data_IF_629167484627
#
_entry.id   IF_629167484627
#
_cell.length_a   1.000
_cell.length_b   1.000
_cell.length_c   1.000
_cell.angle_alpha   90.00
_cell.angle_beta   90.00
_cell.angle_gamma   90.00
#
_symmetry.space_group_name_H-M   'P 1'
#
loop_
_entity.id
_entity.type
_entity.pdbx_description
1 polymer ?
#
# COMPACT_ATOMS: atom_id res chain seq x y z
N UNK A 1 24.86 5.33 -22.74
CA UNK A 1 24.48 5.44 -21.58
C UNK A 1 24.99 5.17 -20.56
N UNK A 2 24.98 6.09 -19.48
CA UNK A 2 25.95 5.72 -18.45
C UNK A 2 24.91 5.09 -17.69
N UNK A 3 25.40 3.77 -17.25
CA UNK A 3 24.64 3.05 -15.61
C UNK A 3 25.65 3.60 -14.80
N UNK A 4 24.71 4.11 -13.69
CA UNK A 4 25.41 4.65 -12.32
C UNK A 4 25.01 3.67 -11.29
N UNK A 5 26.29 3.11 -10.86
CA UNK A 5 25.96 1.68 -10.10
C UNK A 5 25.55 2.22 -9.05
N UNK A 6 24.26 2.14 -8.51
CA UNK A 6 23.87 2.83 -7.58
C UNK A 6 24.26 2.16 -6.22
N UNK A 7 25.22 2.79 -5.54
CA UNK A 7 26.36 1.45 -4.55
C UNK A 7 25.23 1.68 -3.28
N UNK A 8 24.26 1.45 -3.06
CA UNK A 8 22.56 1.70 -2.13
C UNK A 8 22.82 0.33 -1.24
N UNK A 9 23.58 0.61 0.16
CA UNK A 9 23.53 -0.34 1.11
C UNK A 9 22.28 -0.44 1.78
N UNK A 10 21.27 -1.25 2.03
CA UNK A 10 20.01 -1.16 2.63
C UNK A 10 20.38 -0.79 3.94
N UNK A 11 19.48 0.78 4.28
CA UNK A 11 19.07 1.18 5.47
C UNK A 11 18.32 0.48 6.28
N UNK A 12 18.54 0.07 7.40
CA UNK A 12 17.68 -0.83 9.00
C UNK A 12 16.85 0.38 9.25
N UNK A 13 15.69 0.39 8.96
CA UNK A 13 14.60 1.22 9.24
C UNK A 13 13.89 0.87 10.75
N UNK A 14 13.85 1.63 11.74
CA UNK A 14 12.85 1.48 12.70
C UNK A 14 11.61 1.22 12.72
N UNK A 15 10.80 2.13 11.52
CA UNK A 15 9.66 2.10 11.64
C UNK A 15 9.72 2.56 9.77
N UNK A 16 8.74 2.19 9.09
CA UNK A 16 8.00 2.63 7.99
C UNK A 16 6.76 3.13 7.55
N UNK A 17 6.30 3.68 6.92
CA UNK A 17 5.00 4.02 6.39
C UNK A 17 4.84 3.63 5.02
N UNK A 18 4.07 2.55 4.20
CA UNK A 18 3.99 2.06 3.01
C UNK A 18 2.30 2.64 2.70
N UNK A 19 2.22 3.33 1.76
CA UNK A 19 0.77 3.67 1.31
C UNK A 19 0.51 3.16 -0.24
N UNK A 20 -0.57 2.38 -0.74
CA UNK A 20 -0.89 1.90 -1.71
C UNK A 20 -2.36 2.51 -1.80
N UNK A 21 -2.07 3.12 -3.14
CA UNK A 21 -3.08 3.85 -3.66
C UNK A 21 -3.11 3.49 -5.68
N UNK A 22 -4.47 3.69 -6.01
CA UNK A 22 -4.87 3.03 -7.02
C UNK A 22 -6.34 3.09 -7.22
N UNK A 23 -6.93 2.90 -8.61
CA UNK A 23 -8.44 3.38 -9.19
C UNK A 23 -9.38 2.32 -7.90
N UNK A 24 -10.31 2.62 -8.10
CA UNK A 24 -11.35 1.73 -6.78
C UNK A 24 -11.95 0.19 -7.72
N UNK A 25 -11.29 -0.59 -7.39
CA UNK A 25 -11.48 -1.58 -7.66
C UNK A 25 -10.29 -2.90 -8.68
N UNK A 26 -9.01 -1.64 -8.06
CA UNK A 26 -7.70 -2.38 -8.83
C UNK A 26 -7.45 -3.38 -7.63
N UNK A 27 -7.92 -3.41 -6.28
CA UNK A 27 -7.19 -3.95 -4.94
C UNK A 27 -6.45 -3.58 -4.29
N UNK A 28 -6.39 -2.38 -4.12
CA UNK A 28 -5.34 -2.01 -2.87
C UNK A 28 -6.00 -2.55 -1.75
N UNK A 29 -7.12 -2.52 -1.68
CA UNK A 29 -7.36 -3.39 0.23
C UNK A 29 -7.10 -4.54 0.13
N UNK A 30 -6.75 -5.53 -1.09
CA UNK A 30 -6.27 -6.86 -1.15
C UNK A 30 -5.26 -7.24 -0.97
N UNK A 31 -4.38 -5.74 -1.66
CA UNK A 31 -2.69 -5.44 -1.84
C UNK A 31 -2.37 -5.41 0.02
N UNK A 32 -3.01 -4.66 0.08
CA UNK A 32 -2.39 -3.98 1.24
C UNK A 32 -2.88 -4.82 2.26
N UNK A 33 -3.62 -5.89 2.74
CA UNK A 33 -4.34 -6.79 3.46
C UNK A 33 -3.35 -7.60 3.46
N UNK A 34 -2.90 -8.14 2.53
CA UNK A 34 -1.71 -9.39 2.27
C UNK A 34 -0.77 -9.04 2.27
N UNK A 35 0.27 -7.96 2.20
CA UNK A 35 1.12 -6.85 2.24
C UNK A 35 1.33 -6.98 4.17
N UNK A 36 0.09 -6.17 5.15
CA UNK A 36 0.29 -6.71 6.01
C UNK A 36 0.29 -7.74 6.76
N UNK A 37 -0.81 -8.89 6.21
CA UNK A 37 -0.46 -10.22 6.94
C UNK A 37 0.75 -10.72 6.42
N UNK A 38 1.78 -11.03 5.54
CA UNK A 38 3.13 -11.13 5.33
C UNK A 38 3.49 -10.92 6.60
N UNK A 39 3.54 -9.26 6.61
CA UNK A 39 4.48 -8.20 7.36
C UNK A 39 5.01 -8.88 8.96
N UNK A 40 3.39 -9.04 9.36
CA UNK A 40 3.01 -9.26 11.10
C UNK A 40 3.44 -10.92 11.24
N UNK A 41 3.72 -11.55 9.88
CA UNK A 41 4.09 -13.11 10.10
C UNK A 41 5.09 -13.57 9.85
N UNK A 42 5.83 -12.08 9.30
CA UNK A 42 7.49 -11.92 10.00
C UNK A 42 8.07 -11.28 11.06
N UNK A 43 6.63 -11.11 11.99
CA UNK A 43 7.07 -10.98 13.28
C UNK A 43 7.15 -9.15 13.69
N UNK A 44 6.99 -8.48 12.43
CA UNK A 44 6.36 -6.97 12.92
C UNK A 44 5.37 -6.44 13.21
N UNK A 45 5.74 -5.16 14.53
CA UNK A 45 4.35 -4.47 14.55
C UNK A 45 3.56 -3.92 13.27
N UNK A 46 2.28 -4.19 13.30
CA UNK A 46 1.37 -3.84 12.36
C UNK A 46 0.36 -2.78 12.59
N UNK A 47 0.12 -1.76 11.87
CA UNK A 47 -1.07 -0.96 11.96
C UNK A 47 -1.37 -0.47 10.60
N UNK A 48 -3.01 -0.54 10.23
CA UNK A 48 -3.41 -1.12 9.31
C UNK A 48 -4.72 0.35 8.92
N UNK A 49 -4.79 1.19 7.99
CA UNK A 49 -5.38 2.37 7.67
C UNK A 49 -5.99 2.35 6.10
N UNK A 50 -7.15 1.40 6.53
CA UNK A 50 -7.92 1.63 4.89
C UNK A 50 -8.63 2.95 4.45
N UNK A 51 -8.54 3.33 3.12
CA UNK A 51 -8.91 4.47 2.85
C UNK A 51 -9.97 3.79 1.81
N UNK A 52 -11.30 3.82 1.72
CA UNK A 52 -12.70 3.84 1.10
C UNK A 52 -13.27 4.98 0.03
N UNK A 53 -12.89 5.24 -0.62
CA UNK A 53 -14.14 5.98 -1.44
C UNK A 53 -15.48 6.04 -1.12
N UNK A 54 -15.68 7.37 -0.65
CA UNK A 54 -17.07 7.54 -1.05
C UNK A 54 -18.07 7.18 -1.83
N UNK A 55 -18.01 6.45 -2.68
CA UNK A 55 -18.66 5.75 -3.80
C UNK A 55 -19.19 4.12 -3.52
N UNK A 56 -20.48 3.91 -2.76
CA UNK A 56 -20.59 2.65 -2.47
C UNK A 56 -20.53 1.70 -3.69
N UNK A 57 -20.50 2.30 -4.74
CA UNK A 57 -20.66 1.61 -6.45
C UNK A 57 -20.91 2.83 -7.69
N UNK A 58 -19.62 3.26 -7.91
CA UNK A 58 -19.80 4.17 -9.07
C UNK A 58 -20.62 4.30 -10.13
N UNK A 59 -21.78 4.88 -10.31
CA UNK A 59 -22.50 4.57 -11.64
C UNK A 59 -21.78 4.62 -12.50
N UNK A 60 -22.89 3.03 -13.27
CA UNK A 60 -22.74 2.75 -14.71
C UNK A 60 -21.87 3.81 -15.97
N UNK A 61 -20.59 3.93 -15.97
CA UNK A 61 -19.77 4.56 -17.18
C UNK A 61 -19.10 6.19 -16.45
N UNK A 62 -19.45 5.89 -14.65
CA UNK A 62 -18.59 7.02 -14.27
C UNK A 62 -16.98 6.47 -13.84
N UNK A 63 -16.06 7.56 -13.76
CA UNK A 63 -14.64 7.48 -13.22
C UNK A 63 -14.47 6.90 -12.09
N UNK A 64 -14.18 5.65 -11.83
CA UNK A 64 -13.84 5.45 -10.68
C UNK A 64 -13.09 6.33 -9.35
N UNK A 65 -13.53 6.47 -8.30
CA UNK A 65 -13.00 6.98 -7.36
C UNK A 65 -11.76 5.92 -7.08
N UNK A 66 -10.58 7.44 -6.36
CA UNK A 66 -9.33 6.45 -5.31
C UNK A 66 -9.57 6.02 -4.39
N UNK A 67 -8.77 4.61 -4.37
CA UNK A 67 -8.92 3.83 -3.16
C UNK A 67 -7.11 3.93 -2.65
N UNK A 68 -6.97 3.85 -1.04
CA UNK A 68 -6.13 3.57 -0.67
C UNK A 68 -6.06 2.44 0.89
N UNK A 69 -4.97 2.59 1.18
CA UNK A 69 -4.20 1.24 2.06
C UNK A 69 -3.14 1.72 2.95
N UNK A 70 -2.92 2.20 3.84
CA UNK A 70 -1.76 2.86 4.69
C UNK A 70 -1.33 1.35 5.36
N UNK A 71 -0.12 1.23 5.84
CA UNK A 71 0.14 0.21 6.41
C UNK A 71 1.56 0.62 7.21
N UNK A 72 1.50 1.01 8.82
CA UNK A 72 2.10 1.13 9.22
C UNK A 72 3.26 -0.10 9.75
N UNK A 73 4.34 0.03 9.63
CA UNK A 73 5.66 -1.59 9.98
C UNK A 73 6.66 -1.10 10.96
N UNK A 74 6.78 -1.60 12.20
CA UNK A 74 7.81 -1.25 13.14
C UNK A 74 7.32 -1.04 14.56
#
# INVERSE_FOLDING_TARGET
>A
MLTTELNQKPEVLEAVIVRFVGDSGDGMQLTGTQFSGTSAMFGNDVATFPNYPAEIRAPQGSLYGVSGFQVHIG
#
